data_IF_799003077948
#
_entry.id   IF_799003077948
#
_cell.length_a   1.000
_cell.length_b   1.000
_cell.length_c   1.000
_cell.angle_alpha   90.00
_cell.angle_beta   90.00
_cell.angle_gamma   90.00
#
_symmetry.space_group_name_H-M   'P 1'
#
loop_
_entity.id
_entity.type
_entity.pdbx_description
1 polymer ?
#
# COMPACT_ATOMS: atom_id res chain seq x y z
N UNK A 1 7.29 -25.86 -5.55
CA UNK A 1 7.55 -24.42 -5.57
C UNK A 1 7.08 -24.23 -4.30
N UNK A 2 7.94 -23.29 -4.00
CA UNK A 2 8.00 -22.63 -2.78
C UNK A 2 6.99 -22.03 -2.52
N UNK A 3 6.09 -23.07 -1.95
CA UNK A 3 4.71 -22.75 -1.12
C UNK A 3 5.27 -21.72 -0.13
N UNK A 4 5.50 -20.76 0.38
CA UNK A 4 5.63 -19.94 0.94
C UNK A 4 4.07 -19.17 2.27
N UNK A 5 3.22 -20.14 2.70
CA UNK A 5 1.50 -19.78 3.18
C UNK A 5 1.51 -18.19 3.10
N UNK A 6 2.59 -17.68 3.73
CA UNK A 6 2.73 -15.88 3.67
C UNK A 6 2.63 -15.68 2.80
N UNK A 7 3.30 -15.97 1.50
CA UNK A 7 3.13 -15.22 0.25
C UNK A 7 1.55 -15.45 -0.20
N UNK A 8 1.78 -16.60 -0.24
CA UNK A 8 -0.18 -16.56 -0.70
C UNK A 8 -0.95 -15.71 -0.13
N UNK A 9 -0.90 -15.28 1.32
CA UNK A 9 -2.40 -14.37 2.00
C UNK A 9 -2.08 -13.35 1.36
N UNK A 10 -0.28 -12.70 1.42
CA UNK A 10 -0.21 -11.75 0.43
C UNK A 10 -0.52 -10.96 -0.47
N UNK A 11 -0.50 -12.31 -1.27
CA UNK A 11 -1.22 -11.98 -3.06
C UNK A 11 -2.40 -12.26 -2.58
N UNK A 12 -3.37 -13.14 -1.89
CA UNK A 12 -4.79 -12.74 -1.50
C UNK A 12 -5.02 -11.14 -1.29
N UNK A 13 -4.66 -10.80 -0.52
CA UNK A 13 -4.98 -9.31 0.01
C UNK A 13 -4.54 -8.36 -0.86
N UNK A 14 -3.60 -8.56 -1.88
CA UNK A 14 -3.47 -7.35 -2.77
C UNK A 14 -4.22 -7.99 -3.83
N UNK A 15 -4.55 -9.28 -4.37
CA UNK A 15 -5.38 -9.59 -5.91
C UNK A 15 -6.75 -9.58 -5.05
N UNK A 16 -7.46 -9.14 -4.05
CA UNK A 16 -9.04 -9.24 -3.12
C UNK A 16 -8.94 -7.34 -3.42
N UNK A 17 -8.25 -6.62 -3.76
CA UNK A 17 -8.47 -4.99 -3.01
C UNK A 17 -7.49 -4.34 -4.45
N UNK A 18 -8.09 -3.29 -5.27
CA UNK A 18 -7.78 -2.57 -6.22
C UNK A 18 -6.69 -1.70 -5.71
N UNK A 19 -6.36 -1.01 -4.55
CA UNK A 19 -5.59 -0.52 -3.63
C UNK A 19 -5.37 -0.88 -2.38
N UNK A 20 -4.12 -1.34 -2.07
CA UNK A 20 -4.09 -2.03 -0.94
C UNK A 20 -2.95 -1.70 -0.27
N UNK A 21 -2.76 -0.86 1.35
CA UNK A 21 -1.37 -0.47 1.81
C UNK A 21 -1.10 -1.19 2.91
N UNK A 22 0.05 -1.81 3.14
CA UNK A 22 0.91 -2.82 4.02
C UNK A 22 1.18 -1.11 5.14
N UNK A 23 0.80 -1.02 5.94
CA UNK A 23 0.83 0.08 6.76
C UNK A 23 1.23 -0.59 8.39
N UNK A 24 1.97 0.44 9.55
CA UNK A 24 1.81 -0.10 10.74
C UNK A 24 0.84 1.08 11.05
N UNK A 25 -0.27 0.30 11.88
CA UNK A 25 -1.29 0.83 12.13
C UNK A 25 -2.20 0.33 11.21
N UNK A 26 -3.49 1.16 11.52
CA UNK A 26 -4.90 1.20 10.73
C UNK A 26 -4.72 2.61 9.80
N UNK A 27 -5.83 2.67 9.07
CA UNK A 27 -5.95 4.23 8.21
C UNK A 27 -6.54 5.27 9.25
N UNK A 28 -7.21 4.42 10.12
CA UNK A 28 -7.85 5.22 10.52
C UNK A 28 -6.90 5.55 12.17
N UNK A 29 -5.89 5.00 12.47
CA UNK A 29 -5.10 4.68 13.37
C UNK A 29 -3.85 4.54 13.25
N UNK A 30 -3.17 5.27 12.77
CA UNK A 30 -1.47 5.26 11.90
C UNK A 30 -0.50 5.34 12.83
N UNK A 31 0.60 4.00 13.20
CA UNK A 31 1.20 3.98 14.42
C UNK A 31 2.60 4.47 13.54
N UNK A 32 2.95 5.18 12.79
CA UNK A 32 4.06 5.53 12.26
C UNK A 32 4.30 6.64 11.54
N UNK A 33 4.95 7.79 11.24
CA UNK A 33 4.78 8.68 10.63
C UNK A 33 4.70 8.99 8.95
N UNK A 34 5.62 7.41 8.84
CA UNK A 34 5.30 7.03 7.19
C UNK A 34 4.31 6.45 7.18
N UNK A 35 3.51 5.82 7.81
CA UNK A 35 2.21 5.19 7.27
C UNK A 35 1.03 6.13 7.88
N UNK A 36 1.33 6.76 8.24
CA UNK A 36 0.80 7.95 8.32
C UNK A 36 0.62 9.34 7.21
N UNK A 37 1.95 9.54 7.22
CA UNK A 37 2.16 10.33 5.51
C UNK A 37 1.49 10.07 4.30
N UNK A 38 1.61 8.22 4.25
CA UNK A 38 1.01 8.02 3.24
C UNK A 38 -0.30 7.96 2.93
N UNK A 39 -1.12 7.14 4.16
CA UNK A 39 -2.81 7.59 4.52
C UNK A 39 -2.99 9.45 4.23
N UNK A 40 -2.01 9.76 4.37
CA UNK A 40 -2.46 11.23 4.14
C UNK A 40 -2.71 11.33 2.71
N UNK A 41 -1.71 11.23 2.04
CA UNK A 41 -1.35 11.30 0.25
C UNK A 41 -3.05 10.85 0.02
N UNK A 42 -3.24 9.63 0.05
CA UNK A 42 -3.99 8.79 -0.48
C UNK A 42 -5.71 9.29 0.48
N UNK A 43 -5.42 9.84 1.10
CA UNK A 43 -6.87 10.51 1.65
C UNK A 43 -7.31 11.51 0.84
N UNK A 44 -6.28 12.33 0.73
CA UNK A 44 -6.33 13.92 -0.16
C UNK A 44 -6.77 14.03 -1.65
N UNK A 45 -6.39 12.63 -2.05
CA UNK A 45 -6.91 11.86 -3.40
C UNK A 45 -8.23 11.61 -3.45
N UNK A 46 -8.87 11.17 -2.20
CA UNK A 46 -10.28 10.26 -2.42
C UNK A 46 -10.19 9.14 -2.80
N UNK A 47 -9.33 8.76 -2.63
CA UNK A 47 -8.98 7.19 -3.55
C UNK A 47 -9.80 6.26 -2.42
N UNK A 48 -10.16 4.91 -2.71
CA UNK A 48 -10.52 4.23 -1.19
C UNK A 48 -9.56 2.65 -1.30
N UNK A 49 -8.75 2.71 -0.46
CA UNK A 49 -8.06 1.53 -0.38
C UNK A 49 -8.25 0.65 0.79
N UNK A 50 -7.33 -0.39 0.99
CA UNK A 50 -7.28 -1.47 2.20
C UNK A 50 -6.53 -1.14 2.60
N UNK A 51 -5.98 -0.97 4.15
CA UNK A 51 -5.20 -0.63 5.05
C UNK A 51 -5.06 -2.54 5.34
N UNK A 52 -3.77 -2.74 5.41
CA UNK A 52 -3.47 -4.33 6.68
C UNK A 52 -2.51 -3.90 7.63
N UNK A 53 -2.37 -3.64 8.67
CA UNK A 53 -1.94 -3.85 10.06
C UNK A 53 -1.10 -4.65 10.05
N UNK A 54 0.11 -4.22 9.79
CA UNK A 54 1.43 -5.37 9.55
C UNK A 54 2.05 -5.63 11.01
N UNK A 55 1.59 -4.33 12.45
CA UNK A 55 1.95 -4.97 13.58
C UNK A 55 0.97 -5.83 14.10
N UNK A 56 -0.33 -6.13 13.34
CA UNK A 56 -1.00 -7.23 14.06
C UNK A 56 -0.24 -8.31 14.09
N UNK A 57 0.37 -8.62 12.59
CA UNK A 57 0.52 -9.99 12.06
C UNK A 57 2.14 -10.12 11.94
N UNK A 58 3.25 -10.77 12.46
CA UNK A 58 4.78 -10.25 12.11
C UNK A 58 4.79 -11.22 11.11
N UNK A 59 4.11 -12.26 10.50
CA UNK A 59 5.03 -12.94 9.27
C UNK A 59 4.30 -12.23 7.88
N UNK A 60 3.01 -11.49 8.21
CA UNK A 60 3.34 -10.77 6.92
C UNK A 60 3.76 -9.28 7.25
N UNK A 61 4.15 -9.07 8.35
CA UNK A 61 5.40 -7.71 8.39
C UNK A 61 6.86 -8.34 7.64
N UNK A 62 7.02 -9.38 7.89
CA UNK A 62 8.55 -9.36 7.49
C UNK A 62 8.60 -10.30 5.64
N UNK A 63 7.25 -11.29 5.55
CA UNK A 63 6.80 -11.86 4.96
C UNK A 63 6.54 -10.42 3.35
N UNK A 64 5.78 -9.85 3.59
CA UNK A 64 5.87 -8.31 2.81
C UNK A 64 7.28 -7.68 2.38
N UNK A 65 8.07 -7.81 2.99
CA UNK A 65 9.14 -7.60 3.07
C UNK A 65 10.33 -7.96 1.78
N UNK A 66 9.81 -9.31 1.66
CA UNK A 66 10.81 -10.43 1.08
C UNK A 66 10.09 -10.78 -0.43
N UNK A 67 8.78 -10.27 0.05
CA UNK A 67 7.42 -10.33 -1.21
C UNK A 67 8.35 -9.40 -2.36
N UNK A 68 7.95 -8.07 -1.56
CA UNK A 68 8.53 -6.87 -2.82
C UNK A 68 9.80 -6.79 -3.14
N UNK A 69 10.65 -7.65 -1.97
CA UNK A 69 12.33 -7.43 -2.31
C UNK A 69 12.42 -5.59 -1.99
N UNK A 70 11.53 -5.34 -0.91
CA UNK A 70 11.51 -3.79 -0.45
C UNK A 70 11.59 -4.24 0.73
N UNK A 71 12.48 -3.45 1.67
CA UNK A 71 12.93 -3.54 3.33
C UNK A 71 11.93 -2.81 3.96
N UNK A 72 11.43 -1.78 3.41
CA UNK A 72 10.75 -0.69 4.48
C UNK A 72 9.01 -0.92 4.28
N UNK A 73 8.22 -0.07 5.12
CA UNK A 73 6.68 0.01 5.39
C UNK A 73 6.50 1.16 5.91
N UNK A 74 5.68 2.13 5.31
CA UNK A 74 4.05 1.56 4.70
C UNK A 74 4.87 1.01 3.52
N UNK A 75 4.23 0.16 2.40
CA UNK A 75 4.40 -0.66 0.78
C UNK A 75 2.87 -0.14 0.40
N UNK A 76 2.60 0.33 -1.02
CA UNK A 76 1.68 0.78 -1.62
C UNK A 76 1.53 -0.39 -2.72
N UNK A 77 -0.11 -1.30 -3.31
CA UNK A 77 0.02 -2.10 -4.40
C UNK A 77 -1.09 -1.11 -5.41
N UNK A 78 -1.38 -1.45 -6.62
CA UNK A 78 -2.39 -1.13 -7.06
C UNK A 78 -2.69 -2.28 -8.12
N UNK A 79 -3.86 -2.88 -8.51
CA UNK A 79 -4.43 -3.58 -9.40
C UNK A 79 -3.42 -4.94 -9.34
N UNK A 80 -2.55 -5.64 -7.95
CA UNK A 80 -1.81 -6.51 -7.91
C UNK A 80 -0.07 -6.17 -8.16
N UNK A 81 0.26 -4.81 -8.49
CA UNK A 81 1.53 -3.95 -8.58
C UNK A 81 2.05 -3.40 -7.11
N UNK A 82 3.19 -3.53 -7.03
CA UNK A 82 3.97 -2.96 -6.11
C UNK A 82 4.76 -1.36 -6.73
N UNK A 83 4.40 -0.51 -6.29
CA UNK A 83 3.98 0.95 -6.20
C UNK A 83 5.48 1.84 -5.68
N UNK A 84 5.32 1.45 -4.55
CA UNK A 84 6.86 2.08 -3.62
C UNK A 84 6.47 1.99 -2.04
N UNK A 85 7.30 2.83 -1.49
CA UNK A 85 7.04 3.27 -0.25
C UNK A 85 6.60 4.67 -0.20
N UNK A 86 6.68 5.13 1.57
CA UNK A 86 6.27 6.43 1.54
C UNK A 86 6.83 7.09 0.81
N UNK A 87 8.38 7.53 0.52
CA UNK A 87 8.65 8.58 0.03
C UNK A 87 8.51 8.90 -1.43
N UNK A 88 8.45 7.44 -2.44
CA UNK A 88 8.15 6.98 -3.62
C UNK A 88 6.76 7.71 -3.65
N UNK A 89 5.59 7.21 -2.67
CA UNK A 89 4.09 7.81 -2.74
C UNK A 89 4.18 9.13 -2.77
N UNK A 90 4.67 10.15 -1.87
CA UNK A 90 4.74 11.56 -1.23
C UNK A 90 5.14 12.04 -2.81
N UNK A 91 6.21 11.31 -2.98
CA UNK A 91 6.63 12.27 -4.58
C UNK A 91 6.10 12.03 -5.94
N UNK A 92 5.74 10.81 -5.97
CA UNK A 92 4.33 10.64 -6.57
C UNK A 92 2.98 11.65 -6.89
N UNK A 93 2.73 11.70 -5.75
CA UNK A 93 1.35 12.83 -5.53
C UNK A 93 1.58 14.12 -5.45
N UNK A 94 2.87 14.38 -5.26
CA UNK A 94 3.52 16.04 -4.96
C UNK A 94 3.62 16.23 -7.15
N UNK A 95 4.34 15.52 -7.51
CA UNK A 95 4.72 15.41 -8.89
C UNK A 95 3.32 15.26 -9.73
N UNK A 96 2.15 14.61 -9.53
CA UNK A 96 1.01 14.33 -10.17
C UNK A 96 1.04 12.86 -10.52
N UNK A 97 1.81 12.31 -10.57
CA UNK A 97 2.06 10.91 -11.35
C UNK A 97 1.53 9.64 -10.77
N UNK A 98 1.26 9.46 -9.50
CA UNK A 98 0.25 9.03 -8.43
C UNK A 98 -1.30 8.80 -9.03
N UNK A 99 -1.89 9.92 -9.68
CA UNK A 99 -3.00 10.67 -10.49
C UNK A 99 -3.13 9.66 -11.25
N UNK A 100 -2.18 9.84 -12.42
CA UNK A 100 -1.64 8.90 -13.93
C UNK A 100 -1.66 7.65 -13.68
N UNK A 101 -0.94 6.85 -12.56
CA UNK A 101 -1.04 5.54 -12.15
C UNK A 101 -2.65 5.12 -11.73
N UNK A 102 -3.48 5.99 -10.97
CA UNK A 102 -4.66 5.47 -10.95
C UNK A 102 -6.13 5.70 -12.20
N UNK A 103 -5.34 6.52 -13.16
CA UNK A 103 -6.18 7.07 -14.50
C UNK A 103 -5.95 5.52 -15.68
N UNK A 104 -4.10 4.68 -15.20
CA UNK A 104 -4.24 4.47 -16.29
C UNK A 104 -4.74 2.27 -16.02
N UNK A 105 -4.71 2.58 -14.48
CA UNK A 105 -5.35 1.34 -13.53
C UNK A 105 -6.87 1.19 -13.30
N UNK A 106 -8.14 2.38 -14.05
CA UNK A 106 -8.84 2.80 -13.91
C UNK A 106 -9.58 2.52 -12.36
N UNK A 107 -8.71 3.55 -11.32
CA UNK A 107 -9.28 3.57 -10.14
C UNK A 107 -9.26 4.76 -9.86
N UNK A 108 -11.05 4.61 -9.50
CA UNK A 108 -11.52 5.67 -8.72
C UNK A 108 -11.36 6.57 -7.53
N UNK A 109 -11.06 8.09 -8.13
CA UNK A 109 -10.55 8.87 -6.47
C UNK A 109 -11.42 9.99 -6.87
N UNK A 110 -10.94 11.39 -6.12
CA UNK A 110 -12.20 12.25 -5.86
C UNK A 110 -10.91 13.32 -5.94
N UNK A 111 -10.61 13.94 -6.36
CA UNK A 111 -9.93 15.48 -6.46
C UNK A 111 -11.06 16.29 -5.70
N UNK A 112 -10.48 15.86 -4.30
CA UNK A 112 -11.22 17.03 -3.54
C UNK A 112 -11.16 18.64 -3.57
#
# INVERSE_FOLDING_TARGET
MNDNPIFSRIKSEIDDNPVTLFMKGTPMFPQCGFSSATVQALTLMGVKFKGVDVLADQDIREGIKEYSQWPTIPQLYIKGEFIGGCDIIREMYENGELKKVFDDNEIEYSDA
#
